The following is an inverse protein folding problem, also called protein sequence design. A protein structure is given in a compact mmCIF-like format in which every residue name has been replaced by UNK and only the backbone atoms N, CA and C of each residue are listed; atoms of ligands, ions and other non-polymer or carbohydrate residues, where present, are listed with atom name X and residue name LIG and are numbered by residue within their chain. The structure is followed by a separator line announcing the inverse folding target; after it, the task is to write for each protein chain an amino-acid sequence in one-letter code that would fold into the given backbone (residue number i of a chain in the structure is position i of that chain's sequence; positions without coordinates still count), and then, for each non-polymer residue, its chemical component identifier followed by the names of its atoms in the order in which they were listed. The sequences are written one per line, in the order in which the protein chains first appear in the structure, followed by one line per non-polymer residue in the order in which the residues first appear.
data_IF_322705808525
#
_entry.id   IF_322705808525
#
_cell.length_a   1.000
_cell.length_b   1.000
_cell.length_c   1.000
_cell.angle_alpha   90.00
_cell.angle_beta   90.00
_cell.angle_gamma   90.00
#
_symmetry.space_group_name_H-M   'P 1'
#
loop_
_entity.id
_entity.type
_entity.pdbx_description
1 polymer ?
#
# COMPACT_ATOMS: atom_id res chain seq x y z
N UNK A 1 2.24 -18.14 15.86
CA UNK A 1 0.81 -17.41 15.01
C UNK A 1 0.43 -17.75 14.08
N UNK A 2 -0.98 -18.64 14.31
CA UNK A 2 -1.69 -19.13 13.07
C UNK A 2 -1.41 -18.66 11.58
N UNK A 3 -0.80 -19.89 11.03
CA UNK A 3 -0.90 -19.78 8.96
C UNK A 3 -1.61 -19.03 8.59
N UNK A 4 -1.73 -18.35 7.92
CA UNK A 4 -2.35 -17.65 7.17
C UNK A 4 -2.21 -18.27 5.95
N UNK A 5 -3.09 -19.35 5.49
CA UNK A 5 -3.65 -20.00 4.56
C UNK A 5 -4.63 -18.71 3.42
N UNK A 6 -3.64 -19.07 2.05
CA UNK A 6 -3.69 -18.03 0.98
C UNK A 6 -5.32 -17.19 1.09
N UNK A 7 -5.82 -16.81 0.14
CA UNK A 7 -7.44 -16.32 0.11
C UNK A 7 -8.21 -17.39 0.10
N UNK A 8 -7.95 -18.65 -0.38
CA UNK A 8 -8.70 -19.68 -0.75
C UNK A 8 -8.64 -19.96 0.72
N UNK A 9 -10.38 -19.96 1.00
CA UNK A 9 -11.05 -21.21 2.39
C UNK A 9 -11.51 -22.12 1.72
N UNK A 10 -12.66 -22.28 0.76
CA UNK A 10 -13.24 -23.53 0.31
C UNK A 10 -12.38 -23.64 -1.38
N UNK A 11 -11.74 -25.35 -1.62
CA UNK A 11 -11.55 -25.08 -2.61
C UNK A 11 -12.21 -25.48 -4.18
N UNK A 12 -13.91 -25.27 -4.12
CA UNK A 12 -14.57 -25.71 -5.06
C UNK A 12 -15.76 -25.44 -5.38
N UNK A 13 -15.87 -24.05 -5.12
CA UNK A 13 -16.89 -22.97 -6.15
C UNK A 13 -16.31 -21.58 -6.02
N UNK A 14 -16.41 -21.00 -6.55
CA UNK A 14 -15.68 -19.72 -6.97
C UNK A 14 -14.54 -19.14 -6.29
N UNK A 15 -13.22 -19.82 -6.38
CA UNK A 15 -11.98 -19.53 -6.02
C UNK A 15 -11.65 -18.28 -6.86
N UNK A 16 -11.77 -17.60 -8.20
CA UNK A 16 -11.66 -16.08 -7.98
C UNK A 16 -12.31 -15.07 -7.50
N UNK A 17 -13.54 -15.55 -7.38
CA UNK A 17 -14.34 -14.88 -6.83
C UNK A 17 -13.51 -14.43 -5.32
N UNK A 18 -13.56 -15.69 -4.48
CA UNK A 18 -12.99 -15.66 -3.16
C UNK A 18 -11.61 -14.59 -2.99
N UNK A 19 -10.64 -14.95 -4.23
CA UNK A 19 -9.69 -13.94 -4.31
C UNK A 19 -9.74 -12.64 -4.42
N UNK A 20 -10.65 -12.33 -5.50
CA UNK A 20 -10.85 -11.24 -5.42
C UNK A 20 -11.27 -10.42 -4.28
N UNK A 21 -12.21 -10.92 -4.14
CA UNK A 21 -12.58 -10.20 -2.55
C UNK A 21 -11.74 -10.63 -1.19
N UNK A 22 -10.88 -11.21 -1.52
CA UNK A 22 -9.73 -11.15 -0.57
C UNK A 22 -8.90 -10.04 -0.73
N UNK A 23 -8.26 -10.11 -2.11
CA UNK A 23 -7.49 -9.20 -2.30
C UNK A 23 -7.69 -7.44 -2.10
N UNK A 24 -9.03 -7.11 -2.87
CA UNK A 24 -9.80 -5.91 -2.65
C UNK A 24 -9.89 -5.70 -0.52
N UNK A 25 -9.95 -6.98 -0.13
CA UNK A 25 -10.67 -6.24 1.23
C UNK A 25 -8.85 -5.72 1.90
N UNK A 26 -7.73 -6.81 1.61
CA UNK A 26 -6.55 -6.76 1.39
C UNK A 26 -6.25 -4.95 0.83
N UNK A 27 -6.39 -4.59 -0.55
CA UNK A 27 -6.06 -3.74 -0.69
C UNK A 27 -6.83 -2.04 0.02
N UNK A 28 -7.91 -2.22 0.07
CA UNK A 28 -8.74 -1.41 1.19
C UNK A 28 -8.27 -0.77 2.49
N UNK A 29 -7.90 -2.14 3.13
CA UNK A 29 -7.11 -2.29 4.52
C UNK A 29 -5.60 -1.44 4.39
N UNK A 30 -4.97 -1.09 3.22
CA UNK A 30 -3.29 -0.97 2.91
C UNK A 30 -3.86 1.02 2.76
N UNK A 31 -5.22 1.34 2.01
CA UNK A 31 -5.70 2.56 1.50
C UNK A 31 -5.94 3.27 2.80
N UNK A 32 -7.25 2.58 4.03
CA UNK A 32 -7.24 2.63 4.94
C UNK A 32 -5.67 3.29 6.14
N UNK A 33 -4.82 2.25 6.27
CA UNK A 33 -3.51 2.78 6.78
C UNK A 33 -3.13 3.82 6.22
N UNK A 34 -2.91 4.07 5.46
CA UNK A 34 -2.17 5.66 4.43
C UNK A 34 -2.79 6.87 5.05
N UNK A 35 -4.72 6.52 4.62
CA UNK A 35 -5.13 7.59 4.90
C UNK A 35 -5.36 7.92 6.44
N UNK A 36 -5.60 6.87 7.02
CA UNK A 36 -5.27 7.64 8.78
C UNK A 36 -4.14 8.10 8.93
N UNK A 37 -3.05 7.59 8.43
CA UNK A 37 -1.81 8.08 8.75
C UNK A 37 -1.65 10.08 8.07
N UNK A 38 -2.45 9.95 6.63
CA UNK A 38 -2.32 11.35 6.48
C UNK A 38 -3.45 12.44 7.11
N UNK A 39 -4.40 11.46 7.34
CA UNK A 39 -5.35 12.29 8.76
C UNK A 39 -5.18 12.75 9.89
N UNK A 40 -4.64 11.90 10.34
CA UNK A 40 -3.62 12.04 11.85
C UNK A 40 -2.66 13.41 11.61
N UNK A 41 -1.77 13.01 10.10
CA UNK A 41 -0.81 14.64 10.66
C UNK A 41 -1.77 15.94 9.35
N UNK A 42 -2.60 15.84 9.18
CA UNK A 42 -3.88 17.45 9.09
C UNK A 42 -4.18 17.65 10.40
N UNK A 43 -5.02 16.69 11.18
CA UNK A 43 -5.46 17.19 12.57
C UNK A 43 -3.84 17.65 13.34
N UNK A 44 -2.65 17.48 13.36
CA UNK A 44 -1.10 18.26 13.81
C UNK A 44 -1.32 19.91 13.49
N UNK A 45 -1.89 20.51 12.98
CA UNK A 45 -2.23 21.39 12.60
C UNK A 45 -3.14 22.10 13.97
N UNK A 46 -4.26 21.87 14.50
CA UNK A 46 -4.67 22.11 15.96
C UNK A 46 -4.08 21.57 17.14
N UNK A 47 -2.64 20.74 17.13
CA UNK A 47 -1.89 20.59 18.37
C UNK A 47 -0.41 22.01 18.46
N UNK A 48 -0.38 22.60 16.96
CA UNK A 48 0.41 23.53 16.82
C UNK A 48 0.30 24.44 18.28
N UNK A 49 -0.64 25.25 18.92
CA UNK A 49 -1.25 25.93 19.75
C UNK A 49 -0.29 25.67 21.03
N UNK A 50 -0.38 24.28 21.11
CA UNK A 50 -0.11 23.43 22.49
C UNK A 50 1.10 22.27 22.48
N UNK A 51 1.67 22.19 21.50
CA UNK A 51 2.83 21.37 21.56
C UNK A 51 4.17 22.01 20.55
N UNK A 52 5.07 22.13 21.12
CA UNK A 52 6.55 23.32 19.94
C UNK A 52 6.95 21.77 18.94
N UNK A 53 7.06 22.55 18.05
CA UNK A 53 7.74 21.68 16.68
C UNK A 53 8.71 20.53 16.92
N UNK A 54 9.50 20.82 17.80
CA UNK A 54 10.23 19.77 18.22
C UNK A 54 10.17 18.37 18.55
N UNK A 55 8.09 18.32 19.10
CA UNK A 55 7.58 17.49 19.71
C UNK A 55 7.11 16.85 18.34
N UNK A 56 6.04 18.34 17.75
CA UNK A 56 4.83 17.81 17.33
C UNK A 56 5.96 17.23 15.78
N UNK A 57 6.60 17.64 15.31
CA UNK A 57 7.10 17.37 13.85
C UNK A 57 7.61 15.91 13.76
N UNK A 58 8.88 15.62 14.38
CA UNK A 58 8.59 14.18 14.55
C UNK A 58 7.41 13.39 14.84
N UNK A 59 6.29 13.17 15.88
CA UNK A 59 5.42 12.68 15.94
C UNK A 59 4.44 12.54 13.86
N UNK A 60 4.59 13.25 13.81
CA UNK A 60 3.85 13.47 12.30
C UNK A 60 4.65 12.64 11.48
N UNK A 61 6.38 12.71 11.45
CA UNK A 61 7.11 12.02 10.70
C UNK A 61 7.23 10.50 11.04
N UNK A 62 7.01 10.43 12.63
CA UNK A 62 6.94 9.02 12.98
C UNK A 62 5.30 8.28 12.85
N UNK A 63 4.23 8.93 12.45
CA UNK A 63 2.76 8.98 12.40
C UNK A 63 2.76 8.40 10.90
N UNK A 64 3.55 9.47 9.91
CA UNK A 64 3.34 8.86 8.72
C UNK A 64 4.13 7.44 8.18
N UNK A 65 6.00 7.11 9.15
CA UNK A 65 6.09 6.12 8.87
C UNK A 65 5.74 4.84 9.05
N UNK A 66 4.85 4.73 10.09
CA UNK A 66 4.33 3.62 10.62
C UNK A 66 3.43 3.23 9.84
N UNK A 67 2.11 4.21 9.66
CA UNK A 67 1.10 3.54 8.20
C UNK A 67 2.07 3.46 6.95
N UNK A 68 2.42 4.23 6.75
CA UNK A 68 3.35 3.63 5.13
C UNK A 68 3.90 2.26 5.58
N UNK A 69 4.83 1.81 5.95
CA UNK A 69 5.19 0.93 6.68
C UNK A 69 4.60 -0.26 7.13
N UNK A 70 2.88 -0.09 7.53
CA UNK A 70 1.80 -1.06 7.42
C UNK A 70 1.72 -1.60 6.22
N UNK A 71 1.07 -0.30 4.98
CA UNK A 71 0.69 -0.31 3.73
C UNK A 71 1.63 -1.16 2.67
N UNK A 72 3.13 -1.09 3.40
CA UNK A 72 4.09 -1.50 2.38
C UNK A 72 4.26 -3.37 2.86
N UNK A 73 3.69 -3.48 4.09
CA UNK A 73 3.81 -4.68 4.90
C UNK A 73 2.79 -5.84 3.93
N UNK A 74 1.76 -5.08 4.37
CA UNK A 74 0.45 -5.39 3.83
C UNK A 74 0.28 -5.77 2.15
N UNK A 75 1.00 -4.50 1.40
CA UNK A 75 1.24 -5.07 0.28
C UNK A 75 2.29 -7.03 -0.66
N UNK A 76 3.28 -6.84 0.67
CA UNK A 76 3.88 -7.94 0.31
C UNK A 76 3.59 -9.44 0.51
N UNK A 77 2.37 -9.32 1.98
CA UNK A 77 1.58 -9.64 2.20
C UNK A 77 0.37 -10.35 1.14
N UNK A 78 -0.09 -9.16 0.49
CA UNK A 78 -1.01 -9.73 -0.52
C UNK A 78 -0.37 -10.82 -1.60
N UNK A 79 0.82 -9.69 -2.17
CA UNK A 79 1.86 -10.46 -3.03
C UNK A 79 1.67 -12.09 -2.94
N UNK A 80 2.15 -12.49 -1.51
CA UNK A 80 2.74 -13.53 -1.03
C UNK A 80 1.04 -15.12 -1.09
N UNK A 81 0.01 -13.91 -0.66
CA UNK A 81 -1.04 -14.66 -0.41
C UNK A 81 -1.44 -15.05 -2.25
N UNK A 82 -1.62 -13.88 -2.35
CA UNK A 82 -2.20 -14.26 -4.11
C UNK A 82 -1.07 -15.31 -4.94
N UNK A 83 0.15 -15.33 -4.58
CA UNK A 83 1.40 -16.64 -5.46
C UNK A 83 0.70 -17.85 -5.08
N UNK A 84 0.77 -18.06 -3.32
CA UNK A 84 -0.25 -19.07 -2.62
C UNK A 84 -1.37 -19.39 -3.09
N UNK A 85 -2.15 -18.87 -3.35
CA UNK A 85 -3.78 -19.33 -4.05
C UNK A 85 -4.01 -19.35 -5.45
N UNK A 86 -2.92 -18.74 -6.39
CA UNK A 86 -2.58 -18.84 -7.26
C UNK A 86 -1.77 -20.49 -7.99
N UNK A 87 -1.10 -21.06 -7.52
CA UNK A 87 -0.17 -22.07 -7.20
C UNK A 87 -1.52 -23.27 -7.18
N UNK A 88 -2.78 -23.09 -6.62
CA UNK A 88 -3.43 -24.58 -6.32
C UNK A 88 -4.64 -23.90 -7.22
N UNK A 89 -4.89 -23.10 -8.76
CA UNK A 89 -5.73 -22.91 -9.53
C UNK A 89 -5.32 -23.90 -10.98
N UNK A 90 -6.88 -23.99 -11.32
CA UNK A 90 -6.20 -24.24 -12.90
C UNK A 90 -5.81 -23.24 -13.73
N UNK A 91 -5.86 -23.95 -15.24
CA UNK A 91 -5.12 -22.65 -15.97
C UNK A 91 -6.05 -21.39 -16.39
N UNK A 92 -7.30 -21.83 -16.72
CA UNK A 92 -8.21 -20.66 -17.07
C UNK A 92 -8.28 -19.83 -15.38
N UNK A 93 -8.30 -19.76 -14.08
CA UNK A 93 -8.71 -19.39 -13.32
C UNK A 93 -7.42 -18.14 -13.22
N UNK A 94 -6.18 -19.06 -13.12
CA UNK A 94 -4.55 -18.41 -13.15
C UNK A 94 -4.53 -17.26 -14.36
N UNK A 95 -5.23 -17.91 -15.55
CA UNK A 95 -5.27 -16.55 -16.69
C UNK A 95 -6.23 -15.13 -16.97
N UNK A 96 -7.46 -15.60 -15.22
CA UNK A 96 -8.20 -14.47 -14.85
C UNK A 96 -7.55 -13.91 -14.20
N UNK A 97 -6.37 -13.75 -13.30
CA UNK A 97 -5.52 -13.31 -11.96
C UNK A 97 -4.55 -12.90 -12.32
N UNK A 98 -3.95 -13.54 -13.89
CA UNK A 98 -2.50 -12.81 -14.12
C UNK A 98 -2.31 -11.52 -14.17
N UNK A 99 -3.84 -10.60 -14.91
CA UNK A 99 -3.28 -8.87 -14.88
C UNK A 99 -3.07 -8.61 -13.34
N UNK A 100 -3.41 -9.52 -11.76
CA UNK A 100 -3.26 -8.60 -11.19
C UNK A 100 -2.12 -9.18 -10.13
N UNK A 101 -1.59 -10.25 -10.88
CA UNK A 101 0.12 -10.89 -10.42
C UNK A 101 0.97 -9.90 -10.79
N UNK A 102 0.72 -9.27 -12.56
CA UNK A 102 1.64 -8.71 -12.90
C UNK A 102 1.92 -7.65 -12.62
N UNK A 103 0.57 -6.71 -11.82
CA UNK A 103 1.20 -5.75 -10.92
C UNK A 103 1.78 -5.51 -9.87
N UNK A 104 2.18 -6.75 -9.09
CA UNK A 104 3.22 -7.22 -8.36
C UNK A 104 4.91 -6.85 -8.85
N UNK A 105 4.66 -7.86 -10.26
CA UNK A 105 6.16 -7.93 -11.15
C UNK A 105 6.60 -6.36 -11.74
N UNK A 106 5.39 -5.57 -12.12
CA UNK A 106 5.83 -4.47 -12.97
C UNK A 106 6.18 -3.48 -11.68
N UNK A 107 5.40 -3.33 -10.44
CA UNK A 107 5.67 -2.42 -9.56
C UNK A 107 5.86 -2.97 -8.48
N UNK A 108 6.95 -3.69 -8.14
CA UNK A 108 7.73 -4.24 -6.80
C UNK A 108 7.71 -3.39 -5.84
N UNK A 109 7.69 -3.50 -4.54
CA UNK A 109 7.74 -2.68 -3.40
C UNK A 109 9.26 -3.39 -3.05
N UNK A 110 9.91 -2.07 -3.02
CA UNK A 110 11.31 -2.46 -1.74
C UNK A 110 11.34 -2.70 -0.86
N UNK A 111 12.25 -3.21 0.12
CA UNK A 111 12.03 -3.74 1.18
C UNK A 111 11.77 -2.27 2.24
N UNK A 112 11.67 -2.28 3.44
CA UNK A 112 11.25 -1.35 4.48
C UNK A 112 12.75 -0.56 4.62
N UNK A 113 13.87 -1.77 5.20
CA UNK A 113 14.87 -1.31 5.34
C UNK A 113 15.90 -0.65 4.03
N UNK A 114 15.44 -1.31 2.41
CA UNK A 114 15.94 -0.47 1.99
C UNK A 114 15.78 0.82 1.17
N UNK A 115 14.30 0.99 2.14
CA UNK A 115 12.73 2.30 1.52
C UNK A 115 13.69 3.56 2.61
N UNK A 116 13.66 2.66 3.72
CA UNK A 116 14.36 3.91 4.68
C UNK A 116 15.78 4.19 5.04
N UNK A 117 16.65 3.43 3.96
CA UNK A 117 17.98 3.80 3.88
C UNK A 117 18.18 5.09 2.88
N UNK A 118 18.59 6.12 3.37
CA UNK A 118 18.74 7.36 2.62
C UNK A 118 20.04 7.90 1.45
N UNK A 119 21.25 6.70 2.05
CA UNK A 119 22.13 6.27 0.61
C UNK A 119 21.48 5.54 -0.44
N UNK A 120 20.70 4.56 0.17
CA UNK A 120 19.94 4.03 -1.38
C UNK A 120 18.73 4.81 -2.03
N UNK A 121 18.43 5.84 -1.53
CA UNK A 121 17.05 6.69 -2.30
C UNK A 121 17.74 8.21 -2.15
N UNK A 122 19.20 8.51 -3.23
CA UNK A 122 19.21 9.67 -2.99
C UNK A 122 18.60 11.00 -3.39
N UNK A 123 17.63 10.07 -4.30
CA UNK A 123 16.46 11.25 -5.83
C UNK A 123 15.62 11.46 -4.26
N UNK A 124 15.12 11.03 -3.15
CA UNK A 124 14.01 11.24 -2.28
C UNK A 124 14.70 12.20 -1.01
N UNK A 125 15.55 11.62 -0.52
CA UNK A 125 16.90 12.34 0.39
C UNK A 125 17.33 13.38 -0.09
N UNK A 126 17.54 13.88 -1.75
CA UNK A 126 17.67 15.35 -1.72
C UNK A 126 16.75 16.37 -1.91
N UNK A 127 15.73 15.45 -2.21
CA UNK A 127 14.15 16.45 -2.25
C UNK A 127 13.90 16.75 -0.82
N UNK A 128 14.32 15.84 0.03
CA UNK A 128 13.59 15.91 1.60
C UNK A 128 14.42 17.28 2.45
N UNK A 129 15.70 16.75 1.67
CA UNK A 129 16.71 17.54 2.24
C UNK A 129 16.31 19.33 1.91
N UNK A 130 16.05 19.42 0.61
CA UNK A 130 15.89 20.96 -0.24
C UNK A 130 14.81 20.65 0.44
N UNK A 131 13.63 20.15 0.44
CA UNK A 131 12.77 20.82 1.26
C UNK A 131 12.55 21.05 3.10
N UNK A 132 13.20 20.39 3.86
CA UNK A 132 13.77 20.54 4.83
C UNK A 132 14.48 21.92 5.26
N UNK A 133 15.63 22.40 4.42
CA UNK A 133 16.25 23.51 4.18
C UNK A 133 15.29 25.07 3.64
N UNK A 134 14.60 24.71 2.77
CA UNK A 134 13.43 25.40 2.68
C UNK A 134 12.36 26.41 3.64
N UNK A 135 12.33 25.44 4.92
CA UNK A 135 11.43 25.76 6.16
C UNK A 135 11.80 25.39 7.39
N UNK A 136 12.47 23.67 7.68
CA UNK A 136 13.76 23.85 8.67
C UNK A 136 13.99 22.62 8.75
N UNK A 137 14.90 22.04 9.25
CA UNK A 137 15.50 20.78 9.18
C UNK A 137 14.37 19.83 9.85
N UNK A 138 13.48 20.09 10.26
CA UNK A 138 12.77 19.14 11.38
C UNK A 138 11.71 18.76 10.41
N UNK A 139 11.88 19.17 9.22
CA UNK A 139 10.65 18.73 8.08
C UNK A 139 11.23 17.50 6.99
N UNK A 140 12.84 17.48 7.07
CA UNK A 140 13.10 16.93 6.40
C UNK A 140 13.22 15.36 6.65
N UNK A 141 12.68 14.65 7.69
CA UNK A 141 12.01 13.39 8.20
C UNK A 141 10.52 13.03 7.52
N UNK A 142 9.59 14.06 7.44
CA UNK A 142 8.27 14.52 6.80
C UNK A 142 8.39 14.25 5.33
N UNK A 143 9.14 14.95 4.68
CA UNK A 143 9.41 14.96 3.16
C UNK A 143 9.83 13.50 2.40
N UNK A 144 10.83 12.90 3.59
CA UNK A 144 11.11 11.90 2.96
C UNK A 144 10.23 10.38 3.30
N UNK A 145 9.44 10.79 4.55
CA UNK A 145 8.56 9.44 4.67
C UNK A 145 7.11 9.83 4.13
N UNK A 146 7.03 10.60 3.45
CA UNK A 146 5.49 11.37 2.58
C UNK A 146 6.08 11.08 1.44
N UNK A 147 7.59 11.07 0.91
CA UNK A 147 7.83 10.48 -0.28
C UNK A 147 7.50 8.74 -0.23
N UNK A 148 7.52 8.30 0.76
CA UNK A 148 7.21 6.46 0.68
C UNK A 148 5.62 6.41 0.55
N UNK A 149 5.18 7.22 1.52
CA UNK A 149 3.46 6.90 1.27
C UNK A 149 2.88 7.55 0.16
N UNK A 150 3.47 8.07 -0.73
CA UNK A 150 2.93 8.59 -2.25
C UNK A 150 3.37 7.29 -2.98
N UNK A 151 4.15 6.33 -2.67
CA UNK A 151 4.58 5.48 -3.80
C UNK A 151 3.27 4.36 -3.30
N UNK A 152 3.42 4.51 -1.78
CA UNK A 152 2.45 3.00 -1.60
C UNK A 152 1.32 2.93 -1.99
N UNK A 153 0.49 4.48 -1.69
CA UNK A 153 -0.64 5.16 -2.51
C UNK A 153 -0.76 4.98 -3.62
N UNK A 154 0.02 5.03 -4.95
CA UNK A 154 0.72 4.63 -6.48
C UNK A 154 -0.13 3.90 -6.27
N UNK A 155 0.87 2.28 -5.69
CA UNK A 155 0.82 1.13 -6.35
C UNK A 155 -0.35 0.42 -5.49
N UNK A 156 -1.02 0.55 -4.41
CA UNK A 156 -2.24 0.36 -4.50
C UNK A 156 -3.22 1.01 -4.86
N UNK A 157 -3.28 1.93 -5.52
CA UNK A 157 -3.63 2.37 -6.73
C UNK A 157 -4.20 2.04 -7.83
N UNK A 158 -2.92 1.39 -8.44
CA UNK A 158 -2.74 0.56 -9.61
C UNK A 158 -2.84 -0.86 -9.44
N UNK A 159 -3.15 -1.44 -8.41
CA UNK A 159 -3.93 -2.98 -7.74
C UNK A 159 -5.04 -3.24 -7.89
N UNK A 160 -5.43 -1.63 -7.07
CA UNK A 160 -6.80 -1.26 -7.03
C UNK A 160 -7.94 -1.61 -8.80
N UNK A 161 -6.82 -0.51 -9.72
CA UNK A 161 -7.53 -0.75 -11.16
C UNK A 161 -7.37 -2.32 -11.76
N UNK A 162 -6.51 -3.06 -11.62
CA UNK A 162 -6.49 -4.42 -12.02
C UNK A 162 -7.39 -4.91 -11.28
N UNK A 163 -7.44 -4.93 -9.82
CA UNK A 163 -9.16 -5.89 -9.23
C UNK A 163 -10.12 -5.15 -10.10
N UNK A 164 -10.25 -4.35 -10.05
CA UNK A 164 -11.91 -3.88 -10.78
C UNK A 164 -12.06 -4.25 -12.14
N UNK A 165 -10.67 -4.06 -12.78
CA UNK A 165 -10.95 -4.27 -14.54
C UNK A 165 -11.22 -6.07 -14.57
N UNK A 166 -10.50 -6.84 -13.50
CA UNK A 166 -10.35 -8.26 -13.98
C UNK A 166 -12.12 -8.52 -12.92
N UNK A 167 -12.52 -7.88 -12.36
CA UNK A 167 -14.18 -7.81 -11.54
C UNK A 167 -15.49 -7.59 -12.90
N UNK A 168 -15.08 -6.51 -13.68
CA UNK A 168 -15.54 -6.18 -14.85
C UNK A 168 -15.28 -7.54 -15.57
N UNK A 169 -14.37 -8.14 -16.03
CA UNK A 169 -14.53 -9.55 -16.85
C UNK A 169 -15.32 -10.71 -16.41
N UNK A 170 -15.60 -10.67 -14.87
CA UNK A 170 -15.91 -12.03 -14.61
C UNK A 170 -17.52 -11.70 -14.44
N UNK A 171 -18.07 -10.50 -14.43
CA UNK A 171 -19.58 -9.76 -13.41
C UNK A 171 -19.58 -8.26 -14.78
N UNK A 172 -19.35 -8.51 -15.84
CA UNK A 172 -19.62 -6.82 -16.22
C UNK A 172 -20.80 -6.70 -15.94
N UNK A 173 -21.36 -5.56 -15.39
CA UNK A 173 -22.39 -4.56 -15.29
C UNK A 173 -23.32 -5.24 -16.24
N UNK A 174 -24.48 -5.61 -15.74
CA UNK A 174 -25.73 -6.03 -16.38
C UNK A 174 -26.33 -5.33 -16.83
N UNK A 175 -26.02 -4.55 -18.49
CA UNK A 175 -26.30 -3.40 -19.32
C UNK A 175 -27.80 -3.57 -19.02
N UNK A 176 -28.25 -1.60 -18.32
CA UNK A 176 -29.30 -1.12 -18.05
C UNK A 176 -30.13 -1.61 -19.24
N UNK A 177 -31.10 -2.24 -18.95
CA UNK A 177 -32.24 -2.50 -19.96
C UNK A 177 -32.98 -1.10 -19.72
#
# INVERSE_FOLDING_TARGET
MTEEKGYLKHPFENAVSDILKGIDRDVERGEDALMLGLGAVMLSSTFAPVAPPIVLLPLVALTLAVSASFARKNYHKMERKLSESMAQLDVHEKALLHPIAAVFADYPMHSLAESFNPLKNLKRTWKSALGGLLINPLWMPIFYVMGMQIIEEKNLGVLNRAIIGVELQISPPSSLI
#
